data_IF_881087615687
#
_entry.id   IF_881087615687
#
_cell.length_a   1.000
_cell.length_b   1.000
_cell.length_c   1.000
_cell.angle_alpha   90.00
_cell.angle_beta   90.00
_cell.angle_gamma   90.00
#
_symmetry.space_group_name_H-M   'P 1'
#
loop_
_entity.id
_entity.type
_entity.pdbx_description
1 polymer ?
#
# COMPACT_ATOMS: atom_id res chain seq x y z
N UNK A 1 29.05 18.27 -19.08
CA UNK A 1 28.10 19.32 -18.88
C UNK A 1 26.73 18.37 -19.00
N UNK A 2 26.37 17.32 -18.15
CA UNK A 2 25.03 16.60 -18.10
C UNK A 2 24.65 17.25 -17.94
N UNK A 3 23.45 17.84 -18.67
CA UNK A 3 21.64 18.00 -18.18
C UNK A 3 21.09 16.76 -18.15
N UNK A 4 21.18 15.64 -17.52
CA UNK A 4 20.21 14.68 -17.35
C UNK A 4 19.13 15.27 -17.81
N UNK A 5 17.90 14.24 -19.13
CA UNK A 5 16.77 14.86 -19.35
C UNK A 5 15.93 14.05 -18.14
N UNK A 6 15.34 15.39 -17.60
CA UNK A 6 14.54 15.31 -16.48
C UNK A 6 13.34 14.53 -17.55
N UNK A 7 12.79 13.17 -17.43
CA UNK A 7 11.98 12.84 -17.93
C UNK A 7 10.80 13.21 -17.23
N UNK A 8 9.80 13.87 -18.19
CA UNK A 8 8.40 13.96 -17.82
C UNK A 8 7.67 13.19 -17.49
N UNK A 9 7.26 13.53 -16.14
CA UNK A 9 6.37 12.56 -15.38
C UNK A 9 5.16 12.31 -16.34
N UNK A 10 4.76 11.40 -16.86
CA UNK A 10 3.69 11.28 -18.00
C UNK A 10 2.63 10.56 -16.76
N UNK A 11 1.51 10.90 -16.76
CA UNK A 11 0.45 11.37 -16.26
C UNK A 11 -0.98 10.24 -16.98
N UNK A 12 -1.51 9.57 -16.29
CA UNK A 12 -2.83 8.92 -17.54
C UNK A 12 -4.12 9.29 -17.13
N UNK A 13 -5.09 10.03 -18.28
CA UNK A 13 -6.69 10.32 -17.89
C UNK A 13 -6.40 12.07 -18.09
N UNK A 14 -7.56 12.40 -17.94
CA UNK A 14 -7.97 14.06 -17.35
C UNK A 14 -8.04 14.34 -15.80
N UNK A 15 -7.94 15.73 -15.64
CA UNK A 15 -7.69 15.98 -14.32
C UNK A 15 -8.93 16.80 -14.08
N UNK A 16 -9.44 16.11 -12.52
CA UNK A 16 -10.53 15.94 -12.14
C UNK A 16 -10.61 17.96 -12.43
N UNK A 17 -11.82 18.16 -12.66
CA UNK A 17 -12.63 19.58 -12.17
C UNK A 17 -12.16 19.92 -11.14
N UNK A 18 -12.30 20.90 -11.20
CA UNK A 18 -11.69 22.52 -10.39
C UNK A 18 -12.47 21.99 -8.86
N UNK A 19 -13.55 22.23 -9.16
CA UNK A 19 -14.40 22.40 -8.11
C UNK A 19 -14.47 20.84 -7.20
N UNK A 20 -14.23 19.70 -8.07
CA UNK A 20 -14.16 18.55 -7.50
C UNK A 20 -13.11 18.18 -6.80
N UNK A 21 -11.60 18.62 -7.42
CA UNK A 21 -10.24 18.87 -6.88
C UNK A 21 -10.11 19.60 -5.71
N UNK A 22 -10.94 20.98 -5.80
CA UNK A 22 -10.52 21.40 -4.16
C UNK A 22 -11.40 20.19 -3.06
N UNK A 23 -12.43 19.81 -3.53
CA UNK A 23 -13.51 18.86 -2.21
C UNK A 23 -12.39 17.86 -2.21
N UNK A 24 -11.89 16.89 -3.26
CA UNK A 24 -11.31 15.92 -2.98
C UNK A 24 -9.75 16.35 -2.12
N UNK A 25 -9.02 17.71 -2.12
CA UNK A 25 -8.01 17.70 -1.81
C UNK A 25 -8.39 18.39 0.32
N UNK A 26 -9.79 19.17 0.29
CA UNK A 26 -9.78 19.16 1.45
C UNK A 26 -10.65 18.05 2.15
N UNK A 27 -11.13 16.84 1.56
CA UNK A 27 -11.31 15.07 2.34
C UNK A 27 -10.03 15.09 2.97
N UNK A 28 -8.67 15.04 2.32
CA UNK A 28 -7.43 14.78 2.74
C UNK A 28 -6.72 15.69 3.41
N UNK A 29 -6.97 17.09 3.38
CA UNK A 29 -6.45 17.93 5.02
C UNK A 29 -6.80 17.90 5.63
N UNK A 30 -5.75 17.75 7.04
CA UNK A 30 -5.56 17.79 8.15
C UNK A 30 -5.64 19.64 8.74
N UNK A 31 -5.93 19.76 9.78
CA UNK A 31 -5.38 20.56 10.61
C UNK A 31 -4.52 21.86 10.15
N UNK A 32 -3.05 20.95 10.26
CA UNK A 32 -1.60 21.04 10.16
C UNK A 32 -1.33 21.10 8.75
N UNK A 33 -1.81 19.88 7.55
CA UNK A 33 -1.00 20.21 6.32
C UNK A 33 -2.25 19.99 4.99
N UNK A 34 -1.92 20.46 4.26
CA UNK A 34 -2.40 21.01 2.78
C UNK A 34 -2.34 19.35 2.33
N UNK A 35 -4.03 18.86 1.87
CA UNK A 35 -4.13 17.68 1.16
C UNK A 35 -3.17 18.10 -0.31
N UNK A 36 -3.75 17.17 -1.22
CA UNK A 36 -3.04 16.72 -2.00
C UNK A 36 -3.78 15.56 -3.02
N UNK A 37 -3.94 16.28 -3.90
CA UNK A 37 -4.79 15.69 -5.24
C UNK A 37 -3.81 14.83 -6.44
N UNK A 38 -3.36 14.14 -6.45
CA UNK A 38 -2.63 14.00 -7.70
C UNK A 38 -2.98 12.76 -9.05
N UNK A 39 -2.46 13.36 -10.38
CA UNK A 39 -3.07 12.50 -11.51
C UNK A 39 -2.51 11.09 -11.11
N UNK A 40 -3.23 10.11 -11.49
CA UNK A 40 -2.52 8.59 -11.78
C UNK A 40 -1.15 8.54 -12.97
N UNK A 41 -0.20 7.24 -12.41
CA UNK A 41 0.73 7.67 -13.06
C UNK A 41 0.53 6.31 -14.38
N UNK A 42 1.31 5.89 -15.30
CA UNK A 42 1.22 4.40 -16.13
C UNK A 42 2.13 3.61 -15.35
N UNK A 43 1.78 2.22 -15.47
CA UNK A 43 2.35 0.99 -14.97
C UNK A 43 2.27 1.31 -13.31
N UNK A 44 1.08 2.12 -12.96
CA UNK A 44 0.88 2.15 -11.40
C UNK A 44 -0.10 1.80 -10.68
N UNK A 45 -0.01 1.08 -9.95
CA UNK A 45 -0.66 0.58 -8.67
C UNK A 45 -1.25 1.41 -7.78
N UNK A 46 -2.86 1.52 -7.32
CA UNK A 46 -3.74 2.55 -5.86
C UNK A 46 -4.28 1.37 -5.12
N UNK A 47 -4.02 1.39 -3.78
CA UNK A 47 -4.68 0.73 -3.15
C UNK A 47 -4.87 1.77 -2.35
N UNK A 48 -6.79 1.69 -1.38
CA UNK A 48 -6.51 2.44 -1.01
C UNK A 48 -8.48 3.23 -0.31
N UNK A 49 -8.94 3.91 -0.12
CA UNK A 49 -10.78 3.73 0.37
C UNK A 49 -10.94 5.12 -0.70
N UNK A 50 -12.33 4.97 -1.05
CA UNK A 50 -13.11 5.59 -2.03
C UNK A 50 -13.57 6.90 -1.14
N UNK A 51 -13.00 7.87 -1.41
CA UNK A 51 -13.02 9.24 -0.72
C UNK A 51 -14.26 10.06 -1.40
N UNK A 52 -14.96 9.91 -2.47
CA UNK A 52 -15.64 10.47 -3.46
C UNK A 52 -15.78 9.74 -4.88
N UNK A 53 -16.90 10.20 -5.80
CA UNK A 53 -17.32 10.09 -6.93
C UNK A 53 -17.80 11.26 -7.71
N UNK A 54 -17.49 11.46 -8.61
CA UNK A 54 -18.18 12.50 -9.81
C UNK A 54 -18.36 11.92 -10.99
N UNK A 55 -19.00 12.40 -11.64
CA UNK A 55 -19.54 11.90 -12.88
C UNK A 55 -18.03 11.48 -14.17
N UNK A 56 -17.55 11.71 -13.66
CA UNK A 56 -15.56 11.51 -14.29
C UNK A 56 -14.83 10.88 -13.39
N UNK A 57 -15.03 11.17 -12.56
CA UNK A 57 -13.57 11.18 -11.65
C UNK A 57 -14.37 10.07 -10.65
N UNK A 58 -13.34 8.73 -10.15
CA UNK A 58 -13.12 8.31 -8.94
C UNK A 58 -11.74 9.30 -7.56
N UNK A 59 -12.61 9.02 -7.04
CA UNK A 59 -11.07 9.60 -6.10
C UNK A 59 -10.74 8.84 -5.00
N UNK A 60 -9.67 8.38 -5.15
CA UNK A 60 -9.05 7.48 -3.43
C UNK A 60 -8.11 8.09 -2.46
N UNK A 61 -7.98 7.94 -1.65
CA UNK A 61 -7.06 8.23 -0.70
C UNK A 61 -5.97 6.69 -0.54
N UNK A 62 -5.15 7.47 -0.86
CA UNK A 62 -3.42 6.24 -1.10
C UNK A 62 -2.68 6.70 0.06
N UNK A 63 -2.70 7.89 0.83
CA UNK A 63 -1.53 8.33 1.91
C UNK A 63 -2.24 9.45 3.02
N UNK A 64 -2.08 9.53 3.74
CA UNK A 64 -2.42 10.37 5.16
C UNK A 64 -2.98 11.82 4.54
N UNK A 65 -2.08 12.43 3.66
CA UNK A 65 -2.57 14.05 2.78
C UNK A 65 -2.95 13.73 1.52
N UNK A 66 -3.04 12.45 0.66
CA UNK A 66 -3.22 12.41 -0.43
C UNK A 66 -4.28 11.44 -1.29
N UNK A 67 -4.72 12.14 -1.72
CA UNK A 67 -5.41 10.88 -2.98
C UNK A 67 -4.87 11.11 -4.61
N UNK A 68 -5.12 10.28 -5.51
CA UNK A 68 -5.27 10.29 -6.87
C UNK A 68 -7.06 10.13 -7.09
N UNK A 69 -6.81 10.65 -8.16
CA UNK A 69 -7.92 11.11 -9.12
C UNK A 69 -7.78 10.21 -10.68
N UNK A 70 -8.67 9.65 -10.39
CA UNK A 70 -9.03 8.65 -11.28
C UNK A 70 -10.04 8.54 -12.56
N UNK A 71 -9.84 9.01 -13.09
CA UNK A 71 -10.68 9.35 -14.64
C UNK A 71 -11.07 8.00 -15.13
N UNK A 72 -12.79 8.03 -15.00
CA UNK A 72 -13.63 7.03 -15.10
C UNK A 72 -13.51 6.25 -16.92
N UNK A 73 -12.94 7.35 -17.97
CA UNK A 73 -13.58 6.82 -19.36
C UNK A 73 -12.28 5.99 -19.80
N UNK A 74 -11.09 6.16 -18.58
CA UNK A 74 -9.66 5.18 -18.69
C UNK A 74 -9.89 4.14 -18.38
N UNK A 75 -10.95 3.66 -17.69
CA UNK A 75 -11.25 2.60 -16.46
C UNK A 75 -11.98 1.85 -17.36
N UNK A 76 -11.49 0.36 -17.24
CA UNK A 76 -11.90 -0.76 -18.22
C UNK A 76 -13.43 -0.84 -17.77
N UNK A 77 -13.70 -1.15 -16.15
CA UNK A 77 -14.85 -1.05 -15.78
C UNK A 77 -15.77 -0.03 -15.36
N UNK A 78 -15.07 1.53 -15.70
CA UNK A 78 -15.88 3.01 -15.26
C UNK A 78 -17.56 2.98 -15.28
N UNK A 79 -18.25 2.47 -16.21
CA UNK A 79 -19.52 2.77 -15.73
C UNK A 79 -20.04 1.38 -14.62
N UNK A 80 -19.26 0.56 -14.80
CA UNK A 80 -19.72 -0.57 -13.71
C UNK A 80 -18.99 0.33 -11.90
N UNK A 81 -18.34 0.80 -12.30
CA UNK A 81 -18.05 1.46 -10.91
C UNK A 81 -19.33 2.49 -10.59
N UNK A 82 -19.63 3.71 -11.45
CA UNK A 82 -20.92 4.04 -11.64
C UNK A 82 -21.68 3.71 -10.70
N UNK A 83 -22.87 2.50 -11.55
CA UNK A 83 -23.38 1.68 -11.60
C UNK A 83 -23.54 1.42 -9.97
N UNK A 84 -22.52 0.74 -9.51
CA UNK A 84 -21.91 0.18 -8.12
C UNK A 84 -21.57 1.63 -7.24
N UNK A 85 -21.58 2.44 -7.33
CA UNK A 85 -21.35 4.01 -6.64
C UNK A 85 -22.96 3.88 -6.26
N UNK A 86 -23.89 4.13 -7.52
CA UNK A 86 -25.53 4.46 -7.34
C UNK A 86 -26.14 3.94 -6.26
N UNK A 87 -26.08 2.44 -6.78
CA UNK A 87 -26.35 1.23 -5.95
C UNK A 87 -25.59 1.31 -4.10
N UNK A 88 -24.89 1.81 -4.08
CA UNK A 88 -24.70 1.92 -2.56
C UNK A 88 -23.46 0.70 -2.21
N UNK A 89 -23.07 0.26 -3.47
CA UNK A 89 -21.92 -0.96 -3.04
C UNK A 89 -20.46 -0.65 -3.10
N UNK A 90 -20.66 0.78 -3.52
CA UNK A 90 -19.18 1.63 -3.12
C UNK A 90 -19.88 2.76 -2.44
N UNK A 91 -19.09 2.48 -1.07
CA UNK A 91 -19.12 3.59 -0.41
C UNK A 91 -18.22 4.79 0.38
N UNK A 92 -18.00 5.75 -0.07
CA UNK A 92 -17.64 6.76 0.36
C UNK A 92 -17.05 6.84 1.67
N UNK A 93 -15.68 6.71 2.30
CA UNK A 93 -15.13 6.30 3.49
C UNK A 93 -15.25 5.38 4.05
N UNK A 94 -15.56 4.39 2.98
CA UNK A 94 -16.03 2.93 3.90
C UNK A 94 -15.34 1.86 2.69
N UNK A 95 -15.76 2.18 1.44
CA UNK A 95 -14.87 0.89 0.03
C UNK A 95 -13.90 1.15 0.43
N UNK A 96 -12.99 -0.11 0.14
CA UNK A 96 -12.00 -0.05 -0.22
C UNK A 96 -11.60 -0.40 -1.56
N UNK A 97 -10.82 -0.20 -2.73
CA UNK A 97 -10.23 -0.68 -4.15
C UNK A 97 -8.97 -0.51 -4.00
N UNK A 98 -8.89 -0.92 -5.34
CA UNK A 98 -7.64 -1.44 -5.92
C UNK A 98 -7.48 -1.17 -7.40
N UNK A 99 -6.94 -0.07 -8.38
CA UNK A 99 -6.65 0.44 -8.93
C UNK A 99 -5.58 0.21 -9.62
N UNK A 100 -5.40 -0.85 -11.08
CA UNK A 100 -3.91 -1.18 -11.40
C UNK A 100 -4.04 -0.26 -12.94
N UNK A 101 -3.20 0.35 -13.38
CA UNK A 101 -2.84 0.80 -14.55
C UNK A 101 -1.94 0.25 -15.61
N UNK A 102 -2.11 0.03 -16.54
CA UNK A 102 -1.25 -0.28 -17.80
C UNK A 102 -0.71 1.07 -18.13
N UNK A 103 0.02 1.22 -19.66
CA UNK A 103 0.01 1.76 -20.36
C UNK A 103 -0.56 3.11 -20.21
N UNK A 104 -1.91 3.00 -21.20
CA UNK A 104 -3.21 4.12 -21.02
C UNK A 104 -4.26 3.86 -20.55
N UNK A 105 -4.43 2.55 -20.16
CA UNK A 105 -6.03 2.46 -19.57
C UNK A 105 -5.70 1.81 -17.97
N UNK A 106 -6.66 1.49 -17.27
CA UNK A 106 -6.39 0.61 -15.95
C UNK A 106 -8.05 0.17 -15.51
N UNK A 107 -8.02 -0.38 -14.49
CA UNK A 107 -9.34 -1.60 -14.18
C UNK A 107 -9.22 -1.37 -12.55
N UNK A 108 -10.45 -1.18 -12.20
CA UNK A 108 -10.60 -0.86 -10.37
C UNK A 108 -11.39 -2.60 -10.04
N UNK A 109 -10.51 -2.89 -8.91
CA UNK A 109 -11.61 -3.83 -8.10
C UNK A 109 -11.55 -3.28 -6.91
N UNK A 110 -12.86 -3.84 -6.28
CA UNK A 110 -13.03 -3.80 -4.88
C UNK A 110 -12.27 -4.44 -4.30
N UNK A 111 -12.26 -3.99 -2.77
CA UNK A 111 -11.10 -4.93 -2.03
C UNK A 111 -11.11 -5.20 -0.62
N UNK A 112 -11.69 -5.68 -0.16
CA UNK A 112 -11.75 -6.10 1.37
C UNK A 112 -10.76 -5.46 2.12
N UNK A 113 -11.10 -4.69 3.60
CA UNK A 113 -9.59 -4.59 4.26
C UNK A 113 -8.97 -5.91 4.71
N UNK A 114 -8.86 -6.81 4.92
CA UNK A 114 -8.01 -7.92 5.24
C UNK A 114 -7.07 -7.90 3.97
N UNK A 115 -8.05 -8.04 2.41
CA UNK A 115 -6.67 -8.09 1.13
C UNK A 115 -5.96 -7.08 0.87
N UNK A 116 -6.51 -5.47 0.85
CA UNK A 116 -5.81 -4.72 1.17
C UNK A 116 -4.64 -4.67 2.29
N UNK A 117 -4.71 -5.02 3.82
CA UNK A 117 -3.88 -5.15 4.15
C UNK A 117 -2.92 -5.83 3.94
N UNK A 118 -3.28 -7.06 3.91
CA UNK A 118 -2.23 -8.30 3.33
C UNK A 118 -1.05 -7.58 1.90
N UNK A 119 -1.81 -7.09 1.25
CA UNK A 119 -0.80 -6.47 -0.13
C UNK A 119 0.01 -5.40 0.63
N UNK A 120 -0.60 -4.03 1.11
CA UNK A 120 0.85 -3.48 1.85
C UNK A 120 1.73 -4.02 2.66
N UNK A 121 1.40 -4.95 4.16
CA UNK A 121 2.71 -5.71 4.49
C UNK A 121 3.62 -6.32 3.61
N UNK A 122 3.07 -6.83 2.66
CA UNK A 122 3.67 -7.65 1.64
C UNK A 122 4.71 -6.37 1.02
N UNK A 123 4.55 -5.48 0.42
CA UNK A 123 4.87 -4.55 -0.42
C UNK A 123 5.70 -3.82 0.67
N UNK A 124 5.26 -3.08 1.74
CA UNK A 124 6.31 -2.59 2.93
C UNK A 124 7.34 -3.38 3.38
N UNK A 125 7.35 -5.34 3.32
CA UNK A 125 8.89 -5.68 3.34
C UNK A 125 8.96 -6.29 2.52
N UNK A 126 8.61 -6.20 0.83
CA UNK A 126 9.36 -6.31 0.08
C UNK A 126 10.39 -5.15 -0.07
N UNK A 127 9.97 -3.70 0.11
CA UNK A 127 10.85 -2.87 0.26
C UNK A 127 11.84 -2.32 1.44
N UNK A 128 11.69 -3.17 2.49
CA UNK A 128 12.67 -3.53 3.81
C UNK A 128 13.70 -4.35 3.16
N UNK A 129 13.21 -5.60 3.03
CA UNK A 129 14.31 -6.76 2.37
C UNK A 129 15.21 -6.55 1.74
N UNK A 130 14.48 -5.81 0.53
CA UNK A 130 15.32 -5.48 -0.69
C UNK A 130 16.78 -4.00 -0.10
N UNK A 131 16.25 -3.14 1.11
CA UNK A 131 17.44 -2.82 1.69
C UNK A 131 17.88 -3.03 2.98
N UNK A 132 17.49 -4.10 3.26
CA UNK A 132 17.96 -4.40 4.92
C UNK A 132 18.69 -6.30 4.68
N UNK A 133 18.06 -6.41 3.81
CA UNK A 133 18.86 -8.41 3.88
C UNK A 133 19.43 -8.28 2.64
N UNK A 134 20.84 -8.32 3.06
CA UNK A 134 21.68 -7.86 1.91
C UNK A 134 21.77 -9.55 0.71
N UNK A 135 21.54 -10.97 1.82
CA UNK A 135 21.50 -12.20 0.72
C UNK A 135 20.35 -12.51 0.17
N UNK A 136 20.82 -12.93 -1.00
CA UNK A 136 19.35 -12.98 -1.71
C UNK A 136 18.98 -14.18 -1.31
N UNK A 137 19.59 -15.80 -0.79
CA UNK A 137 18.59 -16.68 0.52
C UNK A 137 17.93 -16.37 1.13
N UNK A 138 18.58 -15.16 1.66
CA UNK A 138 17.74 -15.07 3.00
C UNK A 138 16.51 -14.13 2.93
N UNK A 139 16.50 -13.11 2.36
CA UNK A 139 16.22 -12.21 1.28
C UNK A 139 14.70 -13.06 0.80
N UNK A 140 14.76 -14.09 -0.08
CA UNK A 140 14.00 -15.14 -0.84
C UNK A 140 13.09 -15.67 0.15
N UNK A 141 13.57 -16.38 1.63
CA UNK A 141 13.31 -17.05 2.36
C UNK A 141 12.37 -16.54 3.20
N UNK A 142 12.69 -14.70 3.47
CA UNK A 142 12.26 -13.86 4.68
C UNK A 142 10.46 -13.96 3.21
N UNK A 143 10.74 -13.28 2.19
CA UNK A 143 9.80 -12.90 1.30
C UNK A 143 8.87 -14.11 0.89
N UNK A 144 8.93 -15.60 0.84
CA UNK A 144 8.11 -16.27 0.75
C UNK A 144 7.57 -16.52 2.57
N UNK A 145 8.00 -16.52 3.56
CA UNK A 145 7.28 -15.93 4.96
C UNK A 145 6.18 -15.29 4.89
N UNK A 146 6.85 -14.27 4.11
CA UNK A 146 5.64 -12.74 4.23
C UNK A 146 4.72 -13.25 3.21
N UNK A 147 4.50 -13.56 2.23
CA UNK A 147 3.65 -13.73 1.02
C UNK A 147 2.92 -14.81 2.13
N UNK A 148 3.36 -15.82 2.61
CA UNK A 148 2.50 -17.29 3.31
C UNK A 148 1.22 -15.93 4.25
N UNK A 149 2.04 -15.56 5.09
CA UNK A 149 1.43 -14.36 5.85
C UNK A 149 0.37 -13.69 5.76
N UNK A 150 0.69 -12.84 4.28
CA UNK A 150 -0.28 -11.84 3.88
C UNK A 150 -1.37 -12.83 2.99
N UNK A 151 -1.15 -14.29 2.71
CA UNK A 151 -2.19 -14.97 1.78
C UNK A 151 -3.27 -15.74 2.97
N UNK A 152 -2.70 -15.31 4.38
CA UNK A 152 -3.73 -15.97 5.58
C UNK A 152 -4.05 -14.45 5.99
N UNK A 153 -3.50 -13.54 6.30
CA UNK A 153 -3.93 -12.31 6.76
C UNK A 153 -5.52 -12.20 5.18
N UNK A 154 -5.25 -12.26 4.06
CA UNK A 154 -6.22 -11.90 3.00
C UNK A 154 -7.71 -12.69 3.47
N UNK A 155 -7.32 -13.70 3.89
CA UNK A 155 -8.47 -14.75 4.18
C UNK A 155 -9.11 -14.52 5.18
N UNK A 156 -8.46 -13.88 6.44
CA UNK A 156 -8.87 -13.74 7.38
C UNK A 156 -8.68 -14.45 8.35
N UNK A 157 -7.38 -15.59 8.38
CA UNK A 157 -6.86 -16.51 9.21
C UNK A 157 -6.23 -15.02 10.21
N UNK A 158 -6.05 -14.90 11.68
CA UNK A 158 -5.08 -14.06 12.63
C UNK A 158 -4.06 -15.33 12.34
N UNK A 159 -3.33 -15.12 12.49
CA UNK A 159 -1.93 -15.50 12.52
C UNK A 159 -1.89 -15.99 13.91
N UNK A 160 -1.87 -17.36 13.98
CA UNK A 160 -2.03 -18.20 15.62
C UNK A 160 -1.31 -17.01 16.75
N UNK A 161 -1.55 -16.97 17.47
CA UNK A 161 -0.60 -16.19 18.56
C UNK A 161 0.48 -16.96 19.24
N UNK A 162 1.52 -17.00 18.23
CA UNK A 162 2.48 -17.32 18.98
C UNK A 162 2.76 -16.35 20.15
N UNK A 163 2.23 -17.58 21.62
CA UNK A 163 2.85 -17.24 22.58
C UNK A 163 4.44 -17.25 22.47
N UNK A 164 5.43 -16.04 22.83
CA UNK A 164 6.52 -15.40 23.02
C UNK A 164 7.46 -16.86 23.35
N UNK A 165 7.85 -17.80 22.38
CA UNK A 165 8.72 -18.90 22.88
C UNK A 165 10.13 -17.93 23.38
N UNK A 166 10.08 -18.56 24.88
CA UNK A 166 11.20 -18.28 25.74
C UNK A 166 12.77 -18.07 24.54
N UNK A 167 12.76 -16.75 25.23
CA UNK A 167 14.11 -16.31 24.73
C UNK A 167 15.30 -17.21 25.25
N UNK A 168 15.77 -18.14 24.94
CA UNK A 168 17.11 -18.89 24.88
C UNK A 168 18.42 -17.44 25.06
N UNK A 169 18.24 -17.63 26.27
CA UNK A 169 19.20 -16.43 26.82
C UNK A 169 20.60 -17.43 26.87
N UNK A 170 21.83 -17.47 25.59
CA UNK A 170 22.99 -17.70 25.74
C UNK A 170 23.20 -17.76 26.90
N UNK A 171 23.31 -19.27 28.19
CA UNK A 171 23.91 -19.30 29.10
C UNK A 171 25.56 -19.15 28.75
N UNK A 172 25.78 -17.89 29.42
CA UNK A 172 27.82 -17.91 29.71
C UNK A 172 27.80 -18.62 30.64
N UNK A 173 28.67 -20.07 30.10
CA UNK A 173 29.17 -20.82 30.92
C UNK A 173 30.82 -20.15 31.73
N UNK A 174 30.40 -19.36 33.15
CA UNK A 174 31.58 -19.57 33.43
C UNK A 174 32.09 -20.47 34.26
N UNK A 175 33.33 -20.75 34.10
CA UNK A 175 33.71 -21.42 34.75
C UNK A 175 34.58 -20.85 35.98
N UNK A 176 34.90 -21.80 37.59
CA UNK A 176 35.60 -20.90 38.28
C UNK A 176 37.13 -21.38 38.05
N UNK A 177 38.08 -21.04 37.81
CA UNK A 177 39.32 -21.06 37.88
C UNK A 177 39.66 -20.73 39.37
N UNK A 178 39.75 -22.18 39.78
CA UNK A 178 40.65 -22.51 41.27
C UNK A 178 42.28 -21.86 41.29
N UNK A 179 42.46 -20.86 42.13
CA UNK A 179 43.90 -20.73 41.76
C UNK A 179 44.44 -21.66 43.27
N UNK A 180 44.95 -22.36 42.93
CA UNK A 180 46.26 -23.37 43.48
C UNK A 180 47.39 -22.39 43.42
N UNK A 181 47.96 -21.73 44.97
CA UNK A 181 49.05 -21.47 45.26
C UNK A 181 49.44 -22.42 46.40
N UNK A 182 50.24 -23.11 46.14
CA UNK A 182 50.78 -23.91 47.24
C UNK A 182 52.98 -23.07 47.36
N UNK A 183 53.07 -23.35 48.30
CA UNK A 183 54.09 -23.06 48.58
C UNK A 183 54.68 -21.06 49.17
#
# INVERSE_FOLDING_TARGET
MEKEAQATIKYIGERLPKPDWETARDLVSSADRKGFVYLAKPNAQYAGKVLMMSDTHLVQQVGKNSAVAHDLSILENGPELERQFDNGEIKAGRTNIKVEYGQDRGKADIVTYNQQRAETVQTQAEKWAEQNITNSRSRETFLKHVRTFAQDMAKGQEPAKTLPDKAKVPEKTQAPQQQQRAR
#
